data_IF_213015217899
#
_entry.id   IF_213015217899
#
_cell.length_a   1.000
_cell.length_b   1.000
_cell.length_c   1.000
_cell.angle_alpha   90.00
_cell.angle_beta   90.00
_cell.angle_gamma   90.00
#
_symmetry.space_group_name_H-M   'P 1'
#
loop_
_entity.id
_entity.type
_entity.pdbx_description
1 polymer ?
#
# COMPACT_ATOMS: atom_id res chain seq x y z
N UNK A 1 11.30 17.83 15.90
CA UNK A 1 11.95 18.54 14.99
C UNK A 1 13.27 17.77 14.17
N UNK A 2 13.16 16.55 14.07
CA UNK A 2 14.18 16.00 13.50
C UNK A 2 14.18 14.76 11.71
N UNK A 3 13.02 14.44 11.50
CA UNK A 3 12.54 13.60 10.07
C UNK A 3 12.37 13.99 9.23
N UNK A 4 12.91 15.54 8.68
CA UNK A 4 12.64 15.59 7.08
C UNK A 4 14.08 15.48 5.83
N UNK A 5 15.24 14.94 6.84
CA UNK A 5 16.53 14.47 5.83
C UNK A 5 16.26 13.52 5.49
N UNK A 6 15.84 12.38 5.97
CA UNK A 6 16.40 10.55 5.64
C UNK A 6 15.74 10.40 4.54
N UNK A 7 14.53 10.85 3.94
CA UNK A 7 13.68 10.77 3.02
C UNK A 7 13.93 11.18 1.43
N UNK A 8 14.77 12.33 1.32
CA UNK A 8 15.70 12.36 0.52
C UNK A 8 16.43 11.58 -0.83
N UNK A 9 16.97 10.67 0.20
CA UNK A 9 17.79 10.06 -0.45
C UNK A 9 17.57 8.56 -0.68
N UNK A 10 16.18 8.12 -0.66
CA UNK A 10 16.53 7.01 -0.55
C UNK A 10 15.84 6.52 -2.26
N UNK A 11 16.45 4.97 -2.21
CA UNK A 11 15.56 4.75 -3.94
C UNK A 11 14.18 4.70 -4.08
N UNK A 12 13.87 4.34 -5.31
CA UNK A 12 12.21 4.43 -5.93
C UNK A 12 11.81 3.35 -4.96
N UNK A 13 12.52 2.10 -5.65
CA UNK A 13 12.49 1.10 -4.33
C UNK A 13 11.72 1.02 -3.27
N UNK A 14 12.76 1.40 -2.27
CA UNK A 14 12.93 1.73 -0.43
C UNK A 14 11.93 2.57 -0.53
N UNK A 15 11.09 3.86 -1.29
CA UNK A 15 10.14 4.70 -0.87
C UNK A 15 8.50 3.44 -1.04
N UNK A 16 8.68 2.84 -2.35
CA UNK A 16 7.55 2.34 -2.76
C UNK A 16 7.45 1.26 -1.44
N UNK A 17 7.95 0.32 -1.07
CA UNK A 17 7.79 -0.45 0.00
C UNK A 17 7.60 -0.11 1.35
N UNK A 18 8.15 1.04 1.79
CA UNK A 18 7.78 1.75 3.15
C UNK A 18 6.54 2.44 2.97
N UNK A 19 6.05 2.64 1.82
CA UNK A 19 4.29 3.06 1.97
C UNK A 19 3.96 1.84 2.05
N UNK A 20 4.28 0.53 1.21
CA UNK A 20 3.18 -0.41 1.66
C UNK A 20 3.85 -1.21 2.78
N UNK A 21 4.96 -1.12 3.91
CA UNK A 21 5.14 -1.35 5.16
C UNK A 21 4.24 -0.54 6.15
N UNK A 22 4.35 0.80 5.80
CA UNK A 22 3.44 1.72 6.63
C UNK A 22 1.80 2.10 6.40
N UNK A 23 1.62 1.59 5.43
CA UNK A 23 0.21 1.09 5.20
C UNK A 23 -0.62 -0.04 6.13
N UNK A 24 0.67 -1.13 5.89
CA UNK A 24 -0.30 -2.17 6.78
C UNK A 24 0.29 -1.93 8.66
N UNK A 25 1.17 -1.64 8.68
CA UNK A 25 2.08 -1.23 10.16
C UNK A 25 0.41 -0.46 10.48
N UNK A 26 -0.14 0.64 10.05
CA UNK A 26 -1.08 1.52 10.47
C UNK A 26 -2.45 0.57 11.22
N UNK A 27 -2.58 -0.45 9.85
CA UNK A 27 -3.73 -1.43 9.87
C UNK A 27 -3.15 -2.10 11.51
N UNK A 28 -2.08 -2.83 11.84
CA UNK A 28 -2.05 -3.79 12.75
C UNK A 28 -1.84 -2.94 14.01
N UNK A 29 -0.84 -1.70 14.18
CA UNK A 29 -1.01 -1.30 14.92
C UNK A 29 -2.09 -0.06 15.81
N UNK A 30 -2.90 0.24 14.70
CA UNK A 30 -4.06 1.43 14.95
C UNK A 30 -5.52 0.23 15.68
N UNK A 31 -5.97 0.94 16.40
CA UNK A 31 -7.85 0.71 16.54
C UNK A 31 -8.57 0.81 15.56
N UNK A 32 -8.19 2.18 14.81
CA UNK A 32 -9.47 2.54 13.62
C UNK A 32 -8.86 1.75 12.33
N UNK A 33 -7.47 1.30 12.25
CA UNK A 33 -6.98 0.20 11.08
C UNK A 33 -7.50 -0.93 11.84
N UNK A 34 -7.29 -1.68 12.71
CA UNK A 34 -7.90 -2.88 12.74
C UNK A 34 -9.55 -2.96 12.39
N UNK A 35 -9.96 -2.15 12.75
CA UNK A 35 -11.61 -1.38 12.48
C UNK A 35 -12.16 -1.78 10.77
N UNK A 36 -11.44 -0.87 9.91
CA UNK A 36 -11.32 -0.56 8.84
C UNK A 36 -10.91 -2.24 7.97
N UNK A 37 -10.06 -2.15 8.42
CA UNK A 37 -9.50 -3.80 8.11
C UNK A 37 -10.32 -5.27 8.27
N UNK A 38 -11.40 -4.72 9.10
CA UNK A 38 -12.61 -5.83 9.46
C UNK A 38 -14.01 -5.48 8.98
N UNK A 39 -14.11 -4.13 8.78
CA UNK A 39 -15.53 -4.02 8.03
C UNK A 39 -15.35 -3.73 6.18
N UNK A 40 -14.38 -3.30 6.23
CA UNK A 40 -13.90 -3.55 4.40
C UNK A 40 -14.52 -4.34 3.98
N UNK A 41 -14.20 -5.48 4.01
CA UNK A 41 -14.86 -6.36 3.12
C UNK A 41 -15.83 -6.91 3.44
N UNK A 42 -16.53 -6.73 4.61
CA UNK A 42 -18.05 -6.75 4.62
C UNK A 42 -18.34 -5.74 5.32
N UNK A 43 -18.95 -4.91 5.02
CA UNK A 43 -19.34 -3.59 5.62
C UNK A 43 -21.15 -3.83 6.11
N UNK A 44 -21.27 -3.31 6.99
CA UNK A 44 -22.48 -3.57 7.31
C UNK A 44 -23.57 -2.65 6.55
N UNK A 45 -24.85 -3.15 5.84
CA UNK A 45 -25.71 -2.24 4.91
C UNK A 45 -25.63 -0.71 5.17
N UNK A 46 -25.76 -0.48 6.66
CA UNK A 46 -25.79 0.97 6.61
C UNK A 46 -24.89 2.50 6.54
N UNK A 47 -23.77 1.08 6.82
CA UNK A 47 -22.30 2.44 6.30
C UNK A 47 -21.62 1.47 5.21
N UNK A 48 -22.12 1.26 3.81
CA UNK A 48 -21.49 0.83 3.08
C UNK A 48 -21.04 2.05 1.65
N UNK A 49 -22.07 3.01 1.61
CA UNK A 49 -21.90 4.27 0.87
C UNK A 49 -20.80 4.79 1.82
N UNK A 50 -20.36 5.04 3.23
CA UNK A 50 -19.69 6.04 3.85
C UNK A 50 -18.12 5.08 4.08
N UNK A 51 -18.13 4.21 4.35
CA UNK A 51 -17.04 2.76 4.23
C UNK A 51 -16.48 2.97 2.79
N UNK A 52 -16.92 2.92 1.72
CA UNK A 52 -16.46 3.02 -0.27
C UNK A 52 -15.96 4.37 -0.30
N UNK A 53 -16.76 5.51 0.16
CA UNK A 53 -16.05 7.00 0.20
C UNK A 53 -14.80 6.65 1.15
N UNK A 54 -14.40 6.60 2.33
CA UNK A 54 -13.39 6.77 2.56
C UNK A 54 -12.26 6.02 2.32
N UNK A 55 -13.01 4.70 1.26
CA UNK A 55 -11.57 4.03 0.50
C UNK A 55 -11.48 4.53 -0.13
N UNK A 56 -12.30 5.49 -1.09
CA UNK A 56 -11.91 6.37 -2.55
C UNK A 56 -10.97 7.52 -2.18
N UNK A 57 -11.46 7.74 -1.12
CA UNK A 57 -10.35 9.29 -0.95
C UNK A 57 -8.93 8.76 -0.50
N UNK A 58 -8.97 7.22 0.20
CA UNK A 58 -7.32 6.85 0.77
C UNK A 58 -7.04 6.63 -0.50
N UNK A 59 -7.61 5.77 -1.28
CA UNK A 59 -6.92 5.60 -2.61
C UNK A 59 -6.69 6.72 -3.49
N UNK A 60 -7.25 8.01 -3.58
CA UNK A 60 -6.42 9.19 -4.22
C UNK A 60 -5.42 10.02 -3.47
N UNK A 61 -4.99 9.51 -2.00
CA UNK A 61 -3.90 10.47 -0.88
C UNK A 61 -2.54 9.26 -1.53
N UNK A 62 -3.35 7.63 -1.75
CA UNK A 62 -1.91 6.78 -1.59
C UNK A 62 -1.09 6.80 -3.50
N UNK A 63 -2.28 7.14 -4.46
CA UNK A 63 -2.16 7.49 -5.73
C UNK A 63 -1.56 8.46 -6.18
N UNK A 64 -1.38 9.59 -5.14
CA UNK A 64 -0.57 11.26 -5.75
C UNK A 64 0.59 10.72 -4.57
N UNK A 65 0.82 9.80 -4.06
CA UNK A 65 2.06 9.43 -3.45
C UNK A 65 3.01 8.59 -4.06
N UNK A 66 1.78 7.83 -4.50
CA UNK A 66 2.84 6.42 -5.42
C UNK A 66 2.91 7.68 -7.12
N UNK A 67 2.64 8.54 -7.31
CA UNK A 67 2.93 9.05 -8.71
C UNK A 67 3.83 10.26 -8.31
N UNK A 68 4.27 11.19 -6.82
CA UNK A 68 5.23 11.68 -7.05
C UNK A 68 6.86 10.61 -6.55
N UNK A 69 6.76 9.45 -6.34
CA UNK A 69 7.35 8.55 -6.17
C UNK A 69 8.12 8.17 -7.37
N UNK A 70 7.53 8.22 -8.48
CA UNK A 70 7.49 7.31 -9.53
C UNK A 70 7.60 8.42 -11.11
N UNK A 71 7.15 9.49 -10.79
CA UNK A 71 6.82 10.32 -11.76
C UNK A 71 8.59 10.94 -12.24
N UNK A 72 9.45 11.16 -11.03
CA UNK A 72 10.58 11.57 -11.55
C UNK A 72 11.83 10.71 -12.09
N UNK A 73 11.60 9.19 -12.35
CA UNK A 73 12.28 8.37 -12.70
C UNK A 73 11.24 7.14 -14.04
N UNK A 74 10.63 7.79 -14.69
CA UNK A 74 9.00 6.98 -15.25
C UNK A 74 9.99 6.47 -16.26
N UNK A 75 10.91 6.82 -17.06
CA UNK A 75 11.65 6.32 -18.24
C UNK A 75 12.20 4.96 -17.69
N UNK A 76 12.81 4.76 -16.61
CA UNK A 76 13.28 3.35 -16.03
C UNK A 76 12.45 2.41 -15.75
N UNK A 77 10.66 2.68 -15.66
CA UNK A 77 9.62 1.43 -15.44
C UNK A 77 8.51 1.32 -16.10
N UNK A 78 8.31 0.44 -16.11
CA UNK A 78 6.45 0.17 -17.32
C UNK A 78 5.91 1.35 -16.76
N UNK A 79 4.39 1.44 -18.03
CA UNK A 79 3.50 2.46 -17.67
C UNK A 79 2.97 2.43 -15.74
N UNK A 80 3.40 4.02 -15.86
CA UNK A 80 2.87 4.55 -14.15
C UNK A 80 1.49 3.90 -13.97
N UNK A 81 1.01 3.91 -14.77
CA UNK A 81 -1.15 3.74 -14.42
C UNK A 81 -0.87 1.79 -14.41
N UNK A 82 -0.01 1.28 -14.60
CA UNK A 82 0.36 -0.34 -14.54
C UNK A 82 0.75 -0.78 -13.36
N UNK A 83 1.69 0.23 -12.78
CA UNK A 83 2.15 0.05 -11.66
C UNK A 83 1.25 0.42 -10.52
N UNK A 84 0.69 1.63 -10.48
CA UNK A 84 -0.29 1.79 -9.48
C UNK A 84 -1.37 0.77 -9.58
N UNK A 85 -2.05 0.58 -10.62
CA UNK A 85 -2.95 -0.58 -10.54
C UNK A 85 -2.65 -2.04 -9.90
N UNK A 86 -1.32 -2.42 -9.85
CA UNK A 86 -0.92 -3.68 -9.69
C UNK A 86 -0.43 -3.49 -7.76
N UNK A 87 0.35 -2.18 -7.54
CA UNK A 87 0.27 -1.63 -6.62
C UNK A 87 -0.58 -1.91 -5.57
N UNK A 88 -2.07 -1.42 -5.96
CA UNK A 88 -3.15 -1.21 -5.11
C UNK A 88 -3.49 -3.09 -5.14
N UNK A 89 -3.50 -4.01 -6.24
CA UNK A 89 -4.08 -5.45 -6.15
C UNK A 89 -2.79 -5.77 -5.32
N UNK A 90 -1.80 -5.17 -5.00
CA UNK A 90 -0.86 -5.70 -4.04
C UNK A 90 -1.36 -5.37 -2.45
N UNK A 91 -1.79 -4.45 -2.67
CA UNK A 91 -2.45 -3.87 -1.32
C UNK A 91 -3.82 -4.66 -1.27
N UNK A 92 -4.58 -4.86 -1.56
CA UNK A 92 -5.76 -5.25 -1.66
C UNK A 92 -5.48 -6.73 -1.00
N UNK A 93 -4.86 -7.54 -1.77
CA UNK A 93 -4.56 -9.04 -1.56
C UNK A 93 -3.63 -9.11 0.34
N UNK A 94 -3.05 -8.44 0.06
CA UNK A 94 -2.11 -8.00 1.85
C UNK A 94 -3.38 -8.07 2.73
N UNK A 95 -3.79 -6.70 2.59
CA UNK A 95 -5.22 -6.44 3.89
C UNK A 95 -6.32 -7.75 3.98
N UNK A 96 -6.50 -8.39 2.61
CA UNK A 96 -7.03 -9.86 3.25
C UNK A 96 -6.67 -10.69 3.57
N UNK A 97 -5.28 -11.01 3.12
CA UNK A 97 -4.54 -11.71 4.16
C UNK A 97 -4.05 -11.78 5.65
N UNK A 98 -3.76 -10.18 6.00
CA UNK A 98 -3.61 -9.41 7.39
C UNK A 98 -4.75 -10.24 8.05
N UNK A 99 -6.19 -9.73 7.34
CA UNK A 99 -7.49 -10.34 8.32
C UNK A 99 -7.34 -12.05 8.63
N UNK A 100 -6.76 -12.68 8.07
CA UNK A 100 -6.86 -14.25 8.26
C UNK A 100 -5.06 -15.15 9.02
N UNK A 101 -4.46 -14.17 9.33
CA UNK A 101 -3.07 -15.02 9.35
C UNK A 101 -2.30 -13.93 10.15
N UNK A 102 -1.17 -14.66 10.76
CA UNK A 102 -0.37 -14.28 11.59
C UNK A 102 0.51 -12.76 10.99
N UNK A 103 1.13 -11.66 11.90
CA UNK A 103 1.93 -11.21 11.13
C UNK A 103 3.12 -11.96 10.82
N UNK A 104 3.77 -12.91 11.26
CA UNK A 104 4.93 -13.42 11.09
C UNK A 104 4.35 -13.73 9.16
N UNK A 105 3.24 -14.88 9.12
CA UNK A 105 2.93 -15.55 8.02
C UNK A 105 2.93 -13.91 6.77
N UNK A 106 2.27 -13.20 7.49
CA UNK A 106 2.20 -12.21 6.26
C UNK A 106 3.57 -11.20 6.13
N UNK A 107 4.41 -10.11 7.22
CA UNK A 107 5.94 -10.43 6.67
C UNK A 107 6.36 -11.60 5.36
N UNK A 108 6.39 -12.71 5.53
CA UNK A 108 7.31 -13.50 5.09
C UNK A 108 6.59 -13.44 3.44
N UNK A 109 5.41 -12.94 3.64
CA UNK A 109 4.70 -13.52 1.93
C UNK A 109 5.00 -12.00 1.63
N UNK A 110 4.60 -11.11 2.51
CA UNK A 110 4.97 -9.99 1.75
C UNK A 110 6.55 -9.29 0.92
N UNK A 111 7.25 -9.85 1.47
CA UNK A 111 8.73 -10.45 1.42
C UNK A 111 9.17 -11.05 -0.26
N UNK A 112 8.18 -12.13 -0.31
CA UNK A 112 7.96 -12.90 -1.37
C UNK A 112 7.51 -12.43 -2.73
N UNK A 113 6.51 -11.72 -2.10
CA UNK A 113 5.44 -10.88 -3.36
C UNK A 113 6.07 -9.59 -3.82
N UNK A 114 6.67 -8.74 -2.72
CA UNK A 114 7.43 -7.59 -3.12
C UNK A 114 8.35 -8.02 -3.85
N UNK A 115 9.27 -8.75 -3.98
CA UNK A 115 10.84 -9.23 -5.10
C UNK A 115 9.72 -9.27 -6.62
N UNK A 116 8.96 -9.98 -6.35
CA UNK A 116 7.97 -9.92 -7.90
C UNK A 116 7.24 -9.10 -8.55
N UNK A 117 7.45 -7.93 -7.53
CA UNK A 117 6.48 -6.80 -7.91
C UNK A 117 7.48 -5.94 -8.56
N UNK A 118 8.67 -5.70 -7.65
CA UNK A 118 9.31 -4.97 -7.71
C UNK A 118 10.15 -5.10 -9.26
N UNK A 119 10.45 -6.95 -9.37
CA UNK A 119 10.96 -7.01 -11.04
C UNK A 119 10.34 -6.99 -12.18
N UNK A 120 8.57 -6.68 -11.94
CA UNK A 120 7.72 -6.93 -12.66
C UNK A 120 7.66 -5.19 -13.37
N UNK A 121 7.92 -3.98 -12.32
CA UNK A 121 8.01 -2.70 -13.24
C UNK A 121 9.40 -2.29 -13.46
N UNK A 122 10.10 -2.81 -13.30
CA UNK A 122 11.40 -2.16 -14.50
C UNK A 122 11.36 -2.59 -15.60
N UNK A 123 11.68 -1.89 -16.67
CA UNK A 123 11.97 -2.02 -18.19
C UNK A 123 13.41 -2.76 -18.40
#
# INVERSE_FOLDING_TARGET
>A
MQNQSFVKNQSVENKLYEILKSLNDYFYENELGNFINRYFILPPEQFKEQLVQLCVESDKEIEKVLLKILSPEADKFISIDLIVASFFCHLDGMFLYMANYSREHYEKRLEEIWQVFWRGIQK
#
